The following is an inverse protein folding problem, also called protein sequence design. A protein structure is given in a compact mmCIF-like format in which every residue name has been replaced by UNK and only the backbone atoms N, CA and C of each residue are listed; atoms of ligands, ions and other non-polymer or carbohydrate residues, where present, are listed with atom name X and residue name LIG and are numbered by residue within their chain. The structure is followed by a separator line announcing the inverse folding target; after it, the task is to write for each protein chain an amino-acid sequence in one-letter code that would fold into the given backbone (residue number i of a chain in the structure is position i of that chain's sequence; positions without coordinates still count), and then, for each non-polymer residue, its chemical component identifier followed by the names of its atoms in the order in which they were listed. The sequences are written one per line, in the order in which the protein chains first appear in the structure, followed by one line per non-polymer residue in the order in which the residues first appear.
data_IF_266463836077
#
_entry.id   IF_266463836077
#
_cell.length_a   1.000
_cell.length_b   1.000
_cell.length_c   1.000
_cell.angle_alpha   90.00
_cell.angle_beta   90.00
_cell.angle_gamma   90.00
#
_symmetry.space_group_name_H-M   'P 1'
#
loop_
_entity.id
_entity.type
_entity.pdbx_description
1 polymer ?
#
# COMPACT_ATOMS: atom_id res chain seq x y z
N UNK A 1 4.55 -8.85 9.70
CA UNK A 1 4.23 -7.48 9.28
C UNK A 1 4.90 -6.66 8.93
N UNK A 2 4.74 -5.73 8.27
CA UNK A 2 5.04 -4.98 6.99
C UNK A 2 6.14 -3.77 7.58
N UNK A 3 6.80 -2.37 7.24
CA UNK A 3 7.64 -1.82 8.26
C UNK A 3 7.60 -0.23 7.06
N UNK A 4 7.16 0.64 7.60
CA UNK A 4 6.88 2.00 7.51
C UNK A 4 8.70 2.50 6.92
N UNK A 5 8.80 3.10 5.67
CA UNK A 5 9.54 3.61 4.88
C UNK A 5 10.50 2.36 4.20
N UNK A 6 9.88 1.26 4.14
CA UNK A 6 10.81 -0.63 3.11
C UNK A 6 9.26 -0.22 1.62
N UNK A 7 10.13 -0.51 0.85
CA UNK A 7 10.07 -1.24 -0.09
C UNK A 7 9.23 -2.64 -0.59
N UNK A 8 8.60 -2.76 -0.83
CA UNK A 8 7.86 -4.34 -1.46
C UNK A 8 7.46 -4.77 -2.77
N UNK A 9 7.59 -5.96 -3.05
CA UNK A 9 7.32 -5.97 -4.22
C UNK A 9 5.66 -7.19 -4.32
N UNK A 10 5.15 -6.73 -4.96
CA UNK A 10 4.11 -7.03 -5.05
C UNK A 10 3.77 -8.44 -6.03
N UNK A 11 3.13 -9.45 -4.95
CA UNK A 11 3.03 -10.50 -5.42
C UNK A 11 2.09 -10.88 -6.01
N UNK A 12 1.57 -10.93 -7.17
CA UNK A 12 0.43 -11.43 -8.31
C UNK A 12 -0.41 -12.76 -8.30
N UNK A 13 1.14 -13.70 -8.21
CA UNK A 13 0.15 -15.32 -8.12
C UNK A 13 1.07 -15.92 -6.77
N UNK A 14 1.50 -17.28 -6.95
CA UNK A 14 1.95 -18.25 -6.23
C UNK A 14 3.54 -18.07 -5.57
N UNK A 15 4.04 -17.94 -7.71
CA UNK A 15 5.60 -17.72 -8.19
C UNK A 15 5.66 -16.52 -8.95
N UNK A 16 4.73 -15.34 -9.06
CA UNK A 16 4.52 -14.41 -9.81
C UNK A 16 4.67 -13.09 -9.48
N UNK A 17 5.31 -11.77 -9.45
CA UNK A 17 5.80 -11.07 -8.68
C UNK A 17 5.39 -9.75 -10.29
N UNK A 18 4.78 -8.92 -10.07
CA UNK A 18 5.12 -7.45 -10.57
C UNK A 18 6.24 -6.66 -10.91
N UNK A 19 6.56 -6.32 -11.65
CA UNK A 19 7.62 -5.13 -11.64
C UNK A 19 7.39 -4.15 -10.79
N UNK A 20 6.69 -3.91 -10.28
CA UNK A 20 6.50 -2.37 -9.75
C UNK A 20 6.57 -3.10 -8.20
N UNK A 21 6.37 -1.87 -7.33
CA UNK A 21 7.15 -1.90 -5.51
C UNK A 21 6.25 -1.14 -5.04
N UNK A 22 5.72 -1.48 -3.85
CA UNK A 22 4.88 -0.26 -3.34
C UNK A 22 6.43 0.21 -2.03
N UNK A 23 5.70 1.73 -1.76
CA UNK A 23 6.96 1.68 -0.20
C UNK A 23 5.59 2.57 0.72
N UNK A 24 5.96 1.66 1.51
CA UNK A 24 5.14 1.76 3.11
C UNK A 24 5.11 3.49 3.85
N UNK A 25 4.19 3.68 3.93
CA UNK A 25 4.25 5.16 4.20
C UNK A 25 3.87 5.09 6.10
N UNK A 26 2.64 4.55 5.69
CA UNK A 26 1.91 4.66 7.33
C UNK A 26 1.92 3.29 7.84
N UNK A 27 1.98 2.77 9.21
CA UNK A 27 1.62 1.52 9.07
C UNK A 27 0.59 2.13 11.38
N UNK A 28 -0.74 1.68 10.92
CA UNK A 28 -1.21 2.35 12.31
C UNK A 28 -2.78 1.23 12.19
N UNK A 29 -3.07 0.98 13.67
CA UNK A 29 -4.31 0.39 13.94
C UNK A 29 -5.55 1.39 14.17
N UNK A 30 -6.42 0.50 13.23
CA UNK A 30 -8.11 1.38 13.17
C UNK A 30 -8.69 0.39 13.97
N UNK A 31 -10.38 1.05 14.01
CA UNK A 31 -10.98 -0.14 14.64
C UNK A 31 -11.94 -0.13 13.49
N UNK A 32 -12.80 -1.31 13.22
CA UNK A 32 -13.89 -1.51 11.72
C UNK A 32 -14.92 -0.27 12.26
N UNK A 33 -15.11 0.10 13.30
CA UNK A 33 -16.50 0.66 13.41
C UNK A 33 -16.03 2.52 13.54
N UNK A 34 -14.92 2.47 12.86
CA UNK A 34 -14.28 3.94 12.90
C UNK A 34 -13.62 4.41 11.66
N UNK A 35 -13.80 3.31 10.69
CA UNK A 35 -14.28 3.76 9.62
C UNK A 35 -14.64 4.34 8.65
N UNK A 36 -14.09 5.40 7.82
CA UNK A 36 -14.78 6.57 7.22
C UNK A 36 -15.36 6.12 5.28
N UNK A 37 -16.33 6.63 4.69
CA UNK A 37 -16.43 6.51 3.66
C UNK A 37 -15.39 6.72 2.67
N UNK A 38 -14.39 7.72 2.82
CA UNK A 38 -13.19 8.01 2.39
C UNK A 38 -11.83 6.94 2.78
N UNK A 39 -11.86 6.42 3.94
CA UNK A 39 -11.19 4.99 3.70
C UNK A 39 -11.08 4.13 2.92
N UNK A 40 -12.53 3.75 3.04
CA UNK A 40 -13.63 2.63 2.15
C UNK A 40 -12.88 2.93 0.38
N UNK A 41 -12.89 4.17 0.39
CA UNK A 41 -12.77 4.70 -0.87
C UNK A 41 -10.91 4.38 -1.04
N UNK A 42 -10.13 4.72 -0.12
CA UNK A 42 -8.62 4.62 -0.24
C UNK A 42 -8.44 3.36 -0.41
N UNK A 43 -9.62 1.83 0.28
CA UNK A 43 -8.90 0.48 0.05
C UNK A 43 -9.16 0.42 -1.14
N UNK A 44 -10.35 0.86 -2.17
CA UNK A 44 -10.69 1.09 -3.76
C UNK A 44 -11.85 0.45 -3.63
N UNK A 45 -12.83 0.54 -2.50
CA UNK A 45 -14.36 0.05 -2.56
C UNK A 45 -15.06 1.33 -3.09
N UNK A 46 -16.46 1.42 -3.60
CA UNK A 46 -17.15 2.51 -3.96
C UNK A 46 -17.69 3.23 -2.44
N UNK A 47 -18.28 2.56 -1.84
CA UNK A 47 -18.28 3.27 -0.51
C UNK A 47 -18.35 2.34 1.17
N UNK A 48 -18.32 2.88 2.24
CA UNK A 48 -18.31 1.95 3.21
C UNK A 48 -19.07 0.66 3.27
N UNK A 49 -19.99 0.28 2.67
CA UNK A 49 -21.48 -0.41 2.74
C UNK A 49 -20.84 -1.69 1.89
N UNK A 50 -20.06 -0.96 0.47
CA UNK A 50 -19.40 -2.38 0.10
C UNK A 50 -18.09 -2.41 0.12
N UNK A 51 -17.82 -1.65 0.62
CA UNK A 51 -16.60 -2.49 1.83
C UNK A 51 -16.47 -3.40 2.54
N UNK A 52 -17.97 -2.78 3.52
CA UNK A 52 -18.10 -3.95 4.08
C UNK A 52 -18.92 -5.35 3.57
N UNK A 53 -19.28 -5.51 3.24
CA UNK A 53 -20.09 -6.57 1.98
C UNK A 53 -18.83 -7.43 1.55
N UNK A 54 -17.54 -6.77 1.31
CA UNK A 54 -16.36 -7.07 0.94
C UNK A 54 -15.51 -7.89 1.98
N UNK A 55 -15.37 -7.07 2.83
CA UNK A 55 -14.22 -8.20 4.16
C UNK A 55 -15.70 -8.75 4.71
N UNK A 56 -16.51 -9.01 4.61
CA UNK A 56 -17.34 -10.35 4.96
C UNK A 56 -17.21 -11.39 4.06
N UNK A 57 -16.76 -11.22 3.09
CA UNK A 57 -16.80 -12.67 1.91
C UNK A 57 -15.42 -12.28 2.40
N UNK A 58 -13.98 -11.93 2.62
CA UNK A 58 -12.81 -12.20 2.82
C UNK A 58 -12.18 -12.56 4.17
N UNK A 59 -13.24 -12.02 5.15
CA UNK A 59 -13.37 -12.65 6.62
C UNK A 59 -14.22 -13.38 7.42
N UNK A 60 -14.34 -13.36 8.46
CA UNK A 60 -16.17 -14.39 9.22
C UNK A 60 -17.01 -13.19 9.03
N UNK A 61 -16.79 -11.55 9.85
CA UNK A 61 -18.06 -10.95 10.09
C UNK A 61 -17.25 -9.40 10.10
N UNK A 62 -18.10 -8.57 9.70
CA UNK A 62 -17.94 -7.44 10.41
C UNK A 62 -18.06 -7.02 12.02
N UNK A 63 -16.97 -6.61 12.27
CA UNK A 63 -16.75 -6.77 13.59
C UNK A 63 -16.39 -5.35 14.51
N UNK A 64 -17.44 -4.13 14.51
CA UNK A 64 -17.08 -2.56 14.52
C UNK A 64 -15.71 -2.34 15.45
N UNK A 65 -15.65 -3.53 16.56
CA UNK A 65 -14.59 -3.46 17.79
C UNK A 65 -13.27 -4.00 17.46
N UNK A 66 -13.48 -4.66 16.30
CA UNK A 66 -12.03 -5.68 15.80
C UNK A 66 -11.20 -4.43 15.28
N UNK A 67 -10.25 -4.33 15.83
CA UNK A 67 -8.99 -3.91 15.54
C UNK A 67 -7.93 -4.32 14.68
N UNK A 68 -7.90 -3.24 13.79
CA UNK A 68 -7.12 -4.02 12.69
C UNK A 68 -5.68 -3.18 11.83
N UNK A 69 -4.91 -3.46 11.28
CA UNK A 69 -3.79 -2.68 10.94
C UNK A 69 -4.24 -2.00 9.57
N UNK A 70 -3.99 -0.82 9.43
CA UNK A 70 -3.83 0.02 8.03
C UNK A 70 -2.65 0.04 7.65
N UNK A 71 -2.65 -0.28 6.21
CA UNK A 71 -1.29 0.21 5.63
C UNK A 71 -1.69 1.26 4.40
N UNK A 72 -0.82 2.32 4.65
CA UNK A 72 -0.74 3.33 3.80
C UNK A 72 0.39 2.95 2.92
N UNK A 73 0.74 3.06 1.76
CA UNK A 73 1.36 2.84 0.74
C UNK A 73 1.33 3.66 -0.59
N UNK A 74 2.73 3.98 -0.92
CA UNK A 74 2.23 4.50 -2.71
C UNK A 74 2.90 3.33 -3.40
N UNK A 75 2.72 3.27 -5.05
CA UNK A 75 3.55 2.72 -6.03
C UNK A 75 4.82 3.41 -6.24
N UNK A 76 6.21 3.26 -5.78
CA UNK A 76 7.64 3.81 -5.68
C UNK A 76 7.09 3.51 -7.47
N UNK A 77 7.29 4.65 -8.03
CA UNK A 77 7.93 5.15 -9.37
C UNK A 77 9.64 4.74 -9.71
N UNK A 78 10.09 3.95 -10.63
CA UNK A 78 11.14 3.83 -11.09
C UNK A 78 11.84 5.19 -10.81
N UNK A 79 12.93 4.78 -10.35
CA UNK A 79 13.63 6.53 -10.14
C UNK A 79 14.18 6.15 -11.71
N UNK A 80 13.96 7.34 -12.54
CA UNK A 80 14.80 7.47 -13.55
C UNK A 80 16.23 7.67 -12.56
N UNK A 81 16.98 6.85 -12.79
CA UNK A 81 18.61 6.85 -12.25
C UNK A 81 18.64 8.47 -12.84
N UNK A 82 19.42 9.47 -11.77
CA UNK A 82 20.29 10.53 -12.39
C UNK A 82 21.32 9.85 -13.23
N UNK A 83 21.01 10.56 -14.71
CA UNK A 83 22.14 10.27 -15.44
C UNK A 83 23.55 10.60 -14.50
N UNK A 84 24.58 9.64 -14.69
CA UNK A 84 25.94 10.64 -14.45
C UNK A 84 26.45 11.81 -15.39
N UNK A 85 25.85 13.09 -14.90
CA UNK A 85 26.52 14.47 -15.61
C UNK A 85 27.41 14.53 -14.06
N UNK A 86 28.80 14.56 -14.10
CA UNK A 86 29.63 14.96 -13.94
C UNK A 86 31.22 14.23 -14.00
N UNK A 87 31.45 13.69 -15.16
CA UNK A 87 33.08 13.88 -15.80
C UNK A 87 33.90 15.16 -15.38
N UNK A 88 34.45 15.33 -15.26
CA UNK A 88 35.24 16.68 -15.25
C UNK A 88 36.47 16.50 -16.26
N UNK A 89 36.24 17.71 -17.06
CA UNK A 89 36.99 17.32 -18.12
C UNK A 89 38.21 17.31 -17.87
N UNK A 90 38.88 16.03 -18.82
CA UNK A 90 40.07 15.29 -19.01
C UNK A 90 40.71 16.79 -19.60
N UNK A 91 41.89 16.95 -18.75
CA UNK A 91 42.94 18.42 -19.17
C UNK A 91 43.93 18.24 -19.92
N UNK A 92 44.47 17.62 -21.10
CA UNK A 92 45.71 17.27 -21.36
C UNK A 92 46.76 17.59 -20.44
#
# INVERSE_FOLDING_TARGET
MVKVGRTYRIRSGFFDFLEERIRVDRLYTQRLGEMTEGDAVMEGAESLAAFRDEWETLSEAWRPEEVVWVVEFHLENRQQSPTLVDEPPNNP
#
